data_IF_043039765178
#
_entry.id   IF_043039765178
#
_cell.length_a   1.000
_cell.length_b   1.000
_cell.length_c   1.000
_cell.angle_alpha   90.00
_cell.angle_beta   90.00
_cell.angle_gamma   90.00
#
_symmetry.space_group_name_H-M   'P 1'
#
loop_
_entity.id
_entity.type
_entity.pdbx_description
1 polymer ?
#
# COMPACT_ATOMS: atom_id res chain seq x y z
N UNK A 1 -10.52 11.91 12.76
CA UNK A 1 -9.34 10.43 12.34
C UNK A 1 -10.42 9.51 11.55
N UNK A 2 -11.44 9.53 11.04
CA UNK A 2 -11.98 9.14 9.99
C UNK A 2 -11.94 9.35 8.98
N UNK A 3 -11.59 10.80 8.74
CA UNK A 3 -11.02 11.16 7.18
C UNK A 3 -9.47 10.93 7.06
N UNK A 4 -8.66 10.89 7.78
CA UNK A 4 -7.49 10.29 8.13
C UNK A 4 -7.55 9.05 7.49
N UNK A 5 -8.37 8.16 8.05
CA UNK A 5 -8.26 6.95 8.31
C UNK A 5 -8.61 6.52 6.71
N UNK A 6 -9.32 7.48 5.82
CA UNK A 6 -10.26 7.26 4.68
C UNK A 6 -9.19 7.69 3.23
N UNK A 7 -8.08 8.10 3.58
CA UNK A 7 -7.22 9.02 3.10
C UNK A 7 -6.38 7.56 2.80
N UNK A 8 -5.73 7.28 4.01
CA UNK A 8 -4.84 6.11 4.17
C UNK A 8 -5.24 4.92 3.67
N UNK A 9 -6.83 4.68 3.79
CA UNK A 9 -7.23 3.26 3.00
C UNK A 9 -7.23 3.27 1.62
N UNK A 10 -6.89 4.81 1.12
CA UNK A 10 -6.71 4.52 -0.47
C UNK A 10 -5.35 4.53 -0.56
N UNK A 11 -4.56 5.46 -0.14
CA UNK A 11 -3.18 5.18 -0.38
C UNK A 11 -2.74 3.60 -0.09
N UNK A 12 -2.98 2.70 0.88
CA UNK A 12 -3.03 1.46 0.56
C UNK A 12 -3.33 0.96 -0.49
N UNK A 13 -4.88 0.71 -1.18
CA UNK A 13 -4.86 0.43 -1.95
C UNK A 13 -3.99 0.76 -3.57
N UNK A 14 -4.12 2.08 -3.59
CA UNK A 14 -2.89 2.50 -4.65
C UNK A 14 -1.67 1.68 -4.86
N UNK A 15 -1.03 1.61 -3.44
CA UNK A 15 0.10 0.99 -3.42
C UNK A 15 0.77 0.11 -3.92
N UNK A 16 -0.82 -1.00 -3.54
CA UNK A 16 -0.84 -2.21 -3.77
C UNK A 16 -1.24 -2.31 -5.68
N UNK A 17 -1.98 -1.85 -6.23
CA UNK A 17 -2.21 -1.88 -7.99
C UNK A 17 -0.98 -1.34 -8.40
N UNK A 18 0.06 -0.18 -8.00
CA UNK A 18 1.19 0.10 -8.51
C UNK A 18 2.08 -0.93 -8.77
N UNK A 19 2.32 -1.85 -6.91
CA UNK A 19 3.10 -3.09 -7.07
C UNK A 19 2.10 -3.76 -8.07
N UNK A 20 1.44 -4.20 -7.99
CA UNK A 20 0.95 -5.26 -9.16
C UNK A 20 1.23 -5.02 -10.55
N UNK A 21 1.25 -3.57 -11.18
CA UNK A 21 1.59 -3.27 -12.26
C UNK A 21 3.28 -3.35 -12.45
N UNK A 22 3.88 -3.30 -11.72
CA UNK A 22 5.69 -3.42 -11.59
C UNK A 22 5.57 -4.60 -11.80
N UNK A 23 5.13 -5.54 -11.10
CA UNK A 23 5.28 -6.90 -11.44
C UNK A 23 4.88 -7.49 -12.65
N UNK A 24 3.71 -6.87 -13.14
CA UNK A 24 3.23 -7.15 -14.70
C UNK A 24 4.52 -6.56 -15.91
N UNK A 25 5.01 -5.33 -15.54
CA UNK A 25 6.21 -4.77 -16.98
C UNK A 25 7.55 -5.68 -16.23
N UNK A 26 7.61 -6.12 -14.96
CA UNK A 26 8.49 -7.28 -14.76
C UNK A 26 8.39 -8.20 -15.91
N UNK A 27 7.63 -9.23 -15.38
CA UNK A 27 7.09 -10.00 -15.78
C UNK A 27 6.87 -10.14 -17.71
N UNK A 28 6.37 -9.11 -18.03
CA UNK A 28 6.44 -8.84 -19.58
C UNK A 28 7.50 -8.30 -20.68
N UNK A 29 8.82 -8.43 -20.02
CA UNK A 29 9.96 -8.35 -20.67
C UNK A 29 9.97 -6.89 -21.77
N UNK A 30 9.01 -6.67 -21.63
CA UNK A 30 8.76 -5.29 -22.65
C UNK A 30 10.09 -4.20 -22.37
N UNK A 31 10.87 -4.05 -20.94
CA UNK A 31 12.16 -3.65 -21.36
C UNK A 31 12.90 -3.84 -20.89
N UNK A 32 14.32 -3.89 -20.72
CA UNK A 32 15.23 -4.01 -19.70
C UNK A 32 15.54 -3.92 -18.74
N UNK A 33 14.78 -3.06 -18.06
CA UNK A 33 14.79 -2.38 -16.45
C UNK A 33 14.07 -3.38 -15.53
N UNK A 34 15.15 -3.54 -14.59
CA UNK A 34 14.39 -4.66 -13.58
C UNK A 34 13.97 -4.22 -12.78
N UNK A 35 12.82 -4.19 -12.15
CA UNK A 35 11.94 -3.19 -11.15
C UNK A 35 11.72 -3.76 -9.90
N UNK A 36 12.82 -5.18 -9.80
CA UNK A 36 12.86 -5.30 -8.38
C UNK A 36 12.88 -4.42 -7.03
N UNK A 37 14.16 -3.95 -7.03
CA UNK A 37 13.99 -2.97 -5.91
C UNK A 37 12.61 -1.89 -5.85
N UNK A 38 11.90 -1.25 -6.96
CA UNK A 38 10.58 -0.92 -6.86
C UNK A 38 9.42 -1.88 -6.02
N UNK A 39 9.46 -2.82 -6.33
CA UNK A 39 8.43 -3.75 -6.17
C UNK A 39 8.80 -3.81 -4.77
N UNK A 40 10.21 -3.91 -4.25
CA UNK A 40 10.42 -4.31 -2.62
C UNK A 40 10.09 -3.11 -2.13
N UNK A 41 10.51 -1.47 -2.80
CA UNK A 41 10.30 -0.57 -1.61
C UNK A 41 8.87 -0.26 -1.63
N UNK A 42 8.25 -0.68 -3.07
CA UNK A 42 6.02 -0.35 -2.74
C UNK A 42 5.54 -1.13 -1.77
N UNK A 43 6.02 -2.72 -1.62
CA UNK A 43 5.71 -3.68 -0.91
C UNK A 43 5.94 -3.18 0.76
N UNK A 44 7.17 -2.54 0.91
CA UNK A 44 7.39 -1.80 2.16
C UNK A 44 6.50 -0.49 2.87
N UNK A 45 6.31 0.02 1.58
CA UNK A 45 4.90 1.12 1.76
C UNK A 45 4.16 0.90 1.81
N UNK A 46 2.85 -0.07 1.41
CA UNK A 46 1.59 -1.10 1.63
C UNK A 46 1.85 -1.73 2.94
N UNK A 47 2.93 -2.13 3.50
CA UNK A 47 3.22 -2.72 4.46
C UNK A 47 2.73 -1.91 5.85
N UNK A 48 3.77 -0.76 5.40
CA UNK A 48 3.65 0.43 5.93
C UNK A 48 2.25 0.70 6.42
N UNK A 49 1.23 1.63 5.62
CA UNK A 49 -0.04 1.89 5.27
C UNK A 49 -1.13 1.05 5.66
N UNK A 50 -0.65 -0.34 5.73
CA UNK A 50 -1.90 -1.48 6.55
C UNK A 50 -1.67 -1.35 7.64
N UNK A 51 -0.40 -1.18 8.52
CA UNK A 51 -0.28 -1.19 9.79
C UNK A 51 -1.11 0.07 10.61
N UNK A 52 -0.41 1.39 9.21
CA UNK A 52 -1.50 2.97 9.45
C UNK A 52 -2.87 2.33 9.74
N UNK A 53 -3.65 1.89 9.34
CA UNK A 53 -5.14 1.83 8.95
C UNK A 53 -5.50 0.55 9.87
N UNK A 54 -4.62 -0.22 10.28
CA UNK A 54 -4.72 -1.29 11.39
C UNK A 54 -5.23 -0.40 12.73
N UNK A 55 -4.10 0.19 13.08
CA UNK A 55 -4.11 1.01 14.59
C UNK A 55 -5.15 2.25 14.44
N UNK A 56 -5.22 2.24 13.32
CA UNK A 56 -6.09 3.94 13.52
C UNK A 56 -7.68 3.21 13.67
N UNK A 57 -7.91 2.55 12.92
CA UNK A 57 -9.40 1.71 12.59
C UNK A 57 -9.37 0.95 14.37
N UNK A 58 -8.48 0.41 14.80
CA UNK A 58 -8.66 -0.03 16.51
C UNK A 58 -8.85 1.21 17.28
N UNK A 59 -8.16 2.01 17.41
CA UNK A 59 -7.90 3.06 18.34
C UNK A 59 -9.76 3.67 17.74
N UNK A 60 -10.12 4.18 16.53
CA UNK A 60 -11.42 4.66 16.67
C UNK A 60 -12.81 3.62 17.38
N UNK A 61 -12.65 2.30 17.14
CA UNK A 61 -13.22 1.53 17.54
C UNK A 61 -13.56 1.49 19.33
N UNK A 62 -12.46 1.63 19.66
CA UNK A 62 -12.15 1.77 21.08
C UNK A 62 -12.35 2.98 21.92
N UNK A 63 -12.86 3.94 20.93
CA UNK A 63 -13.28 5.37 21.64
C UNK A 63 -14.81 5.89 20.84
N UNK A 64 -15.54 4.59 20.46
CA UNK A 64 -16.54 4.49 20.00
C UNK A 64 -17.27 3.81 21.14
N UNK A 65 -16.86 2.62 22.46
CA UNK A 65 -17.30 2.08 23.02
C UNK A 65 -17.23 2.86 24.81
#
# INVERSE_FOLDING_TARGET
RKDFLSKISISSKEARETRYRLQLLQESEITDIKYTQYIEDITEIANILTKIVKTTSQSLKKNAN
#
